data_IF_757190659704
#
_entry.id   IF_757190659704
#
_cell.length_a   1.000
_cell.length_b   1.000
_cell.length_c   1.000
_cell.angle_alpha   90.00
_cell.angle_beta   90.00
_cell.angle_gamma   90.00
#
_symmetry.space_group_name_H-M   'P 1'
#
loop_
_entity.id
_entity.type
_entity.pdbx_description
1 polymer ?
#
# COMPACT_ATOMS: atom_id res chain seq x y z
N UNK A 1 -42.44 -9.13 44.05
CA UNK A 1 -41.78 -7.89 43.85
C UNK A 1 -40.32 -8.34 43.52
N UNK A 2 -40.15 -7.31 42.71
CA UNK A 2 -38.63 -7.26 41.06
C UNK A 2 -37.61 -7.85 41.95
N UNK A 3 -36.99 -9.06 40.77
CA UNK A 3 -35.63 -9.80 40.87
C UNK A 3 -35.16 -8.63 39.64
N UNK A 4 -34.34 -8.00 39.99
CA UNK A 4 -33.38 -7.18 38.71
C UNK A 4 -31.96 -8.10 38.17
N UNK A 5 -32.17 -8.23 36.94
CA UNK A 5 -31.11 -9.16 35.99
C UNK A 5 -30.33 -7.64 35.73
N UNK A 6 -29.32 -7.54 35.81
CA UNK A 6 -28.28 -6.66 34.75
C UNK A 6 -27.45 -7.70 33.63
N UNK A 7 -28.15 -7.35 32.09
CA UNK A 7 -27.21 -8.27 31.80
C UNK A 7 -26.45 -7.04 30.98
N UNK A 8 -24.95 -7.65 31.19
CA UNK A 8 -23.94 -7.30 30.45
C UNK A 8 -23.68 -7.62 29.12
N UNK A 9 -24.26 -6.62 28.51
CA UNK A 9 -24.00 -6.39 26.77
C UNK A 9 -22.37 -7.26 26.07
N UNK A 10 -22.13 -7.93 25.88
CA UNK A 10 -20.76 -8.28 24.74
C UNK A 10 -21.09 -7.86 23.41
N UNK A 11 -19.95 -6.77 23.54
CA UNK A 11 -19.71 -5.89 21.98
C UNK A 11 -19.01 -6.71 21.38
N UNK A 12 -19.48 -7.90 20.75
CA UNK A 12 -18.35 -8.60 19.36
C UNK A 12 -17.96 -7.57 18.31
N UNK A 13 -16.62 -6.65 18.97
CA UNK A 13 -15.94 -5.94 17.73
C UNK A 13 -15.48 -7.13 16.73
N UNK A 14 -16.37 -7.43 15.23
CA UNK A 14 -15.80 -7.61 14.30
C UNK A 14 -14.45 -7.14 13.69
N UNK A 15 -13.57 -7.58 14.02
CA UNK A 15 -11.88 -7.07 13.74
C UNK A 15 -11.80 -8.03 11.65
N UNK A 16 -11.98 -6.74 11.40
CA UNK A 16 -11.38 -7.53 9.83
C UNK A 16 -10.23 -8.72 9.56
N UNK A 17 -10.14 -9.76 9.36
CA UNK A 17 -8.82 -10.90 9.67
C UNK A 17 -7.43 -9.92 8.83
N UNK A 18 -7.26 -8.89 8.68
CA UNK A 18 -5.94 -8.17 8.14
C UNK A 18 -5.20 -8.26 9.20
N UNK A 19 -6.27 -7.52 10.49
CA UNK A 19 -5.84 -6.73 11.36
C UNK A 19 -5.46 -7.43 12.56
N UNK A 20 -5.78 -8.17 12.43
CA UNK A 20 -5.36 -9.89 13.21
C UNK A 20 -3.42 -10.41 13.44
N UNK A 21 -3.41 -10.28 11.59
CA UNK A 21 -2.11 -10.09 11.68
C UNK A 21 -0.75 -9.74 11.22
N UNK A 22 -0.86 -8.74 12.22
CA UNK A 22 -0.08 -7.56 12.82
C UNK A 22 0.55 -7.59 14.13
N UNK A 23 0.15 -8.65 15.18
CA UNK A 23 0.51 -8.84 16.69
C UNK A 23 1.23 -9.17 16.91
N UNK A 24 2.08 -9.02 17.21
CA UNK A 24 3.83 -9.34 17.87
C UNK A 24 4.46 -10.23 17.19
N UNK A 25 5.05 -9.90 15.62
CA UNK A 25 6.88 -10.05 15.19
C UNK A 25 7.61 -9.47 16.27
N UNK A 26 8.56 -10.38 17.34
CA UNK A 26 9.92 -9.69 17.66
C UNK A 26 10.28 -8.78 16.88
N UNK A 27 10.81 -7.57 17.32
CA UNK A 27 12.12 -6.77 16.00
C UNK A 27 13.48 -7.93 15.60
N UNK A 28 13.18 -7.84 14.38
CA UNK A 28 14.38 -8.93 13.64
C UNK A 28 13.80 -10.22 12.96
N UNK A 29 12.23 -10.69 13.85
CA UNK A 29 12.16 -11.74 13.19
C UNK A 29 11.57 -11.67 11.66
N UNK A 30 11.66 -12.97 11.02
CA UNK A 30 10.97 -12.91 9.64
C UNK A 30 9.77 -13.18 9.61
N UNK A 31 8.78 -12.33 8.31
CA UNK A 31 7.25 -12.85 8.55
C UNK A 31 7.30 -13.98 7.02
N UNK A 32 7.38 -15.33 7.16
CA UNK A 32 7.31 -15.79 5.98
C UNK A 32 6.06 -16.47 5.49
N UNK A 33 5.85 -15.73 4.47
CA UNK A 33 4.28 -15.87 3.29
C UNK A 33 4.78 -17.15 2.76
N UNK A 34 3.60 -18.34 2.96
CA UNK A 34 3.42 -19.59 2.70
C UNK A 34 2.95 -19.53 1.11
N UNK A 35 2.70 -20.48 0.46
CA UNK A 35 1.71 -21.02 -1.28
C UNK A 35 0.35 -20.74 -0.69
N UNK A 36 0.36 -21.42 0.48
CA UNK A 36 -1.12 -22.12 0.91
C UNK A 36 -1.56 -20.63 1.39
N UNK A 37 -1.33 -19.70 1.70
CA UNK A 37 -1.30 -18.60 2.19
C UNK A 37 -2.04 -18.31 3.63
N UNK A 38 -0.85 -19.06 4.36
CA UNK A 38 -0.71 -19.27 5.49
C UNK A 38 0.55 -18.12 5.39
N UNK A 39 0.77 -17.74 7.01
CA UNK A 39 1.97 -16.76 7.56
C UNK A 39 2.89 -17.25 8.68
N UNK A 40 3.60 -17.27 8.83
CA UNK A 40 4.54 -17.71 9.75
C UNK A 40 5.37 -16.27 10.61
N UNK A 41 5.40 -16.08 11.38
CA UNK A 41 6.67 -15.18 12.11
C UNK A 41 7.70 -15.64 12.94
N UNK A 42 8.71 -15.39 13.10
CA UNK A 42 9.61 -16.36 14.09
C UNK A 42 11.01 -16.05 13.38
N UNK A 43 11.95 -16.70 14.14
CA UNK A 43 13.49 -16.10 13.81
C UNK A 43 13.93 -17.67 12.64
N UNK A 44 14.70 -17.46 12.18
CA UNK A 44 15.30 -19.19 11.39
C UNK A 44 16.77 -19.03 12.18
N UNK A 45 16.98 -20.39 12.33
CA UNK A 45 17.84 -21.07 13.03
C UNK A 45 19.14 -21.18 12.86
N UNK A 46 19.06 -20.88 11.39
CA UNK A 46 20.60 -20.83 10.66
C UNK A 46 20.76 -19.29 10.62
N UNK A 47 22.40 -19.20 11.17
CA UNK A 47 22.97 -17.97 11.00
C UNK A 47 23.09 -16.97 9.71
N UNK A 48 23.61 -17.98 8.72
CA UNK A 48 23.88 -17.66 7.38
C UNK A 48 22.73 -18.17 6.40
N UNK A 49 22.74 -17.84 5.38
CA UNK A 49 22.04 -18.44 4.12
C UNK A 49 23.23 -18.33 3.10
N UNK A 50 23.07 -19.34 2.45
CA UNK A 50 23.66 -19.79 0.81
C UNK A 50 23.14 -19.58 -0.22
N UNK A 51 23.94 -18.28 -0.97
CA UNK A 51 23.18 -17.74 -2.28
C UNK A 51 24.47 -18.44 -3.20
N UNK A 52 23.88 -20.07 -4.43
CA UNK A 52 24.48 -20.14 -5.17
C UNK A 52 24.10 -19.03 -6.48
N UNK A 53 25.51 -18.34 -6.77
CA UNK A 53 25.11 -17.43 -8.20
C UNK A 53 26.23 -17.94 -9.34
N UNK A 54 25.80 -17.49 -10.86
CA UNK A 54 26.61 -17.68 -11.32
C UNK A 54 28.21 -17.41 -11.25
N UNK A 55 28.21 -16.04 -10.54
CA UNK A 55 29.65 -15.95 -10.06
C UNK A 55 30.52 -16.85 -8.76
N UNK A 56 30.00 -17.69 -8.63
CA UNK A 56 30.16 -18.75 -6.97
C UNK A 56 29.27 -18.28 -5.90
N UNK A 57 29.44 -18.84 -5.24
CA UNK A 57 28.49 -19.31 -3.61
C UNK A 57 28.73 -17.96 -2.96
N UNK A 58 27.97 -17.39 -2.81
CA UNK A 58 27.63 -15.78 -2.02
C UNK A 58 27.13 -16.72 -0.28
N UNK A 59 27.72 -16.61 0.85
CA UNK A 59 26.91 -16.47 2.33
C UNK A 59 26.69 -15.19 2.18
N UNK A 60 25.33 -14.93 3.01
CA UNK A 60 24.76 -14.03 3.64
C UNK A 60 24.49 -14.30 4.95
N UNK A 61 24.86 -13.50 6.07
CA UNK A 61 23.97 -13.62 7.07
C UNK A 61 22.80 -13.37 7.81
N UNK A 62 22.00 -13.98 7.95
CA UNK A 62 20.69 -13.99 7.86
C UNK A 62 19.45 -13.10 8.54
N UNK A 63 20.94 -11.98 9.36
CA UNK A 63 20.56 -10.57 10.55
C UNK A 63 20.86 -9.36 9.01
N UNK A 64 21.27 -9.83 7.74
CA UNK A 64 21.27 -9.20 7.11
C UNK A 64 20.61 -9.18 5.49
N UNK A 65 19.26 -9.95 6.23
CA UNK A 65 18.26 -10.37 4.58
C UNK A 65 17.33 -9.53 5.03
N UNK A 66 16.87 -8.58 4.14
CA UNK A 66 15.51 -7.99 4.54
C UNK A 66 14.33 -8.52 4.19
N UNK A 67 14.64 -9.62 2.78
CA UNK A 67 13.70 -10.46 2.05
C UNK A 67 14.34 -11.66 1.37
N UNK A 68 13.88 -12.50 1.27
CA UNK A 68 14.12 -13.55 -0.37
C UNK A 68 12.74 -13.91 -0.40
N UNK A 69 12.96 -14.13 -1.84
CA UNK A 69 11.66 -14.98 -2.61
C UNK A 69 12.09 -16.04 -3.70
N UNK A 70 11.87 -17.08 -3.00
CA UNK A 70 12.25 -18.12 -4.60
C UNK A 70 11.52 -18.09 -5.61
N UNK A 71 12.05 -18.19 -6.69
CA UNK A 71 12.05 -18.45 -8.19
C UNK A 71 11.61 -20.11 -8.49
N UNK A 72 11.26 -19.70 -9.76
CA UNK A 72 10.10 -20.93 -10.48
C UNK A 72 10.94 -21.92 -9.87
N UNK A 73 12.49 -21.87 -10.27
CA UNK A 73 13.84 -23.30 -10.03
C UNK A 73 13.19 -23.87 -8.81
N UNK A 74 12.84 -23.26 -7.40
CA UNK A 74 13.00 -23.60 -6.25
C UNK A 74 10.90 -24.11 -6.10
N UNK A 75 10.50 -23.60 -6.94
CA UNK A 75 8.91 -24.02 -6.88
C UNK A 75 8.48 -24.68 -8.27
N UNK A 76 8.98 -25.83 -8.54
CA UNK A 76 8.36 -26.68 -9.74
C UNK A 76 7.34 -26.70 -9.64
N UNK A 77 6.64 -27.45 -8.63
CA UNK A 77 5.40 -27.79 -8.84
C UNK A 77 4.63 -26.48 -9.17
N UNK A 78 4.47 -25.46 -8.77
CA UNK A 78 4.14 -24.10 -9.06
C UNK A 78 4.63 -23.51 -10.62
N UNK A 79 5.49 -23.98 -11.34
CA UNK A 79 6.29 -23.76 -12.07
C UNK A 79 5.19 -24.51 -13.46
N UNK A 80 5.09 -25.53 -12.96
CA UNK A 80 4.44 -26.74 -13.98
C UNK A 80 2.92 -26.16 -13.63
N UNK A 81 2.10 -25.56 -12.76
CA UNK A 81 0.58 -24.90 -12.89
C UNK A 81 1.08 -24.05 -13.71
N UNK A 82 1.95 -23.21 -13.59
CA UNK A 82 1.51 -21.93 -14.37
C UNK A 82 1.88 -22.25 -16.14
N UNK A 83 2.82 -23.31 -16.83
CA UNK A 83 2.69 -23.92 -17.90
C UNK A 83 1.83 -24.44 -18.05
N UNK A 84 0.88 -25.15 -17.46
CA UNK A 84 -0.47 -25.82 -17.65
C UNK A 84 -1.53 -24.75 -18.02
N UNK A 85 -1.60 -23.70 -17.20
CA UNK A 85 -2.24 -22.58 -17.52
C UNK A 85 -1.75 -21.83 -18.80
N UNK A 86 -0.67 -21.69 -19.32
CA UNK A 86 -0.39 -20.96 -20.58
C UNK A 86 -0.72 -22.09 -21.94
N UNK A 87 -0.94 -23.24 -21.14
CA UNK A 87 -0.82 -24.20 -22.13
C UNK A 87 -2.20 -24.30 -22.44
N UNK A 88 -3.23 -24.21 -21.37
CA UNK A 88 -4.77 -24.25 -21.53
C UNK A 88 -5.30 -23.04 -22.64
N UNK A 89 -4.55 -21.87 -22.38
CA UNK A 89 -4.75 -20.55 -23.21
C UNK A 89 -5.19 -21.03 -25.02
N UNK A 90 -4.59 -22.17 -25.30
CA UNK A 90 -4.30 -23.20 -27.03
C UNK A 90 -5.85 -24.19 -27.09
N UNK A 91 -6.28 -24.59 -25.64
CA UNK A 91 -7.01 -25.70 -25.44
C UNK A 91 -8.72 -25.86 -25.88
N UNK A 92 -8.94 -26.79 -26.70
CA UNK A 92 -10.35 -26.76 -27.59
C UNK A 92 -11.47 -26.10 -27.24
N UNK A 93 -11.44 -26.68 -26.12
CA UNK A 93 -12.50 -26.31 -24.66
C UNK A 93 -12.25 -24.40 -24.70
N UNK A 94 -13.66 -24.15 -24.92
CA UNK A 94 -13.98 -22.72 -24.64
C UNK A 94 -13.42 -21.92 -23.35
N UNK A 95 -14.50 -22.62 -22.25
CA UNK A 95 -13.81 -22.68 -20.73
C UNK A 95 -13.11 -22.77 -20.28
N UNK A 96 -12.09 -24.27 -20.80
CA UNK A 96 -10.93 -24.06 -20.06
C UNK A 96 -9.96 -23.01 -20.70
N UNK A 97 -9.89 -22.36 -22.18
CA UNK A 97 -9.04 -21.30 -22.64
C UNK A 97 -9.55 -20.01 -21.60
N UNK A 98 -11.08 -19.92 -21.20
CA UNK A 98 -11.54 -18.59 -20.39
C UNK A 98 -10.82 -18.55 -19.02
N UNK A 99 -11.32 -19.76 -18.28
CA UNK A 99 -10.54 -20.03 -16.87
C UNK A 99 -8.91 -19.74 -16.80
N UNK A 100 -8.23 -19.90 -18.02
CA UNK A 100 -7.00 -19.75 -17.39
C UNK A 100 -6.38 -18.62 -17.79
N UNK A 101 -7.17 -17.64 -19.04
CA UNK A 101 -7.05 -16.59 -19.08
C UNK A 101 -7.19 -15.31 -17.58
N UNK A 102 -8.50 -16.11 -17.34
CA UNK A 102 -8.87 -15.36 -16.23
C UNK A 102 -7.75 -15.26 -14.84
N UNK A 103 -7.31 -16.50 -14.28
CA UNK A 103 -6.04 -17.11 -13.61
C UNK A 103 -5.18 -16.26 -13.88
N UNK A 104 -5.03 -15.73 -15.24
CA UNK A 104 -2.99 -15.51 -15.34
C UNK A 104 -3.43 -13.93 -15.17
N UNK A 105 -4.64 -13.30 -15.38
CA UNK A 105 -5.18 -12.02 -15.20
C UNK A 105 -5.20 -11.68 -13.57
N UNK A 106 -5.25 -12.89 -12.88
CA UNK A 106 -5.51 -12.39 -11.78
C UNK A 106 -4.25 -12.61 -10.76
N UNK A 107 -3.09 -13.24 -11.28
CA UNK A 107 -1.68 -13.73 -11.13
C UNK A 107 -1.13 -12.17 -11.46
N UNK A 108 -1.67 -11.28 -12.44
CA UNK A 108 -1.31 -9.60 -12.81
C UNK A 108 0.28 -9.50 -13.35
N UNK A 109 0.78 -8.76 -12.94
CA UNK A 109 2.09 -8.06 -13.67
C UNK A 109 3.37 -9.23 -12.84
N UNK A 110 2.91 -9.69 -12.49
CA UNK A 110 3.88 -10.93 -11.96
C UNK A 110 4.16 -12.18 -12.93
N UNK A 111 3.33 -12.30 -13.76
CA UNK A 111 3.06 -12.95 -14.54
C UNK A 111 3.90 -12.50 -15.83
N UNK A 112 3.93 -11.40 -16.08
CA UNK A 112 4.44 -10.55 -17.74
C UNK A 112 5.71 -10.82 -18.35
N UNK A 113 6.77 -11.25 -17.37
CA UNK A 113 8.27 -12.14 -18.01
C UNK A 113 7.48 -13.47 -18.15
N UNK A 114 7.12 -14.32 -18.21
CA UNK A 114 6.75 -15.23 -18.14
C UNK A 114 5.50 -15.26 -19.47
N UNK A 115 4.29 -14.72 -19.63
CA UNK A 115 4.07 -14.55 -21.28
C UNK A 115 4.66 -13.78 -22.05
N UNK A 116 5.52 -13.15 -22.12
CA UNK A 116 6.38 -12.29 -22.61
C UNK A 116 7.42 -13.52 -23.51
N UNK A 117 7.85 -14.57 -22.99
CA UNK A 117 8.36 -15.55 -23.32
C UNK A 117 7.57 -16.74 -24.48
N UNK A 118 6.45 -16.48 -24.01
CA UNK A 118 5.47 -17.11 -24.83
C UNK A 118 4.60 -15.90 -26.09
N UNK A 119 4.75 -14.80 -25.75
CA UNK A 119 4.09 -13.79 -27.07
C UNK A 119 4.16 -14.42 -28.10
N UNK A 120 5.40 -15.14 -28.65
CA UNK A 120 5.33 -15.52 -30.21
C UNK A 120 5.02 -17.42 -30.62
N UNK A 121 4.41 -17.80 -29.59
CA UNK A 121 3.55 -19.05 -29.63
C UNK A 121 3.37 -18.92 -31.19
N UNK A 122 3.82 -20.83 -31.39
CA UNK A 122 3.68 -21.47 -32.45
C UNK A 122 1.96 -21.59 -32.80
N UNK A 123 1.06 -21.74 -31.53
CA UNK A 123 -0.54 -22.06 -31.42
C UNK A 123 -0.79 -20.43 -31.76
N UNK A 124 -2.17 -20.42 -33.06
CA UNK A 124 -2.40 -19.07 -32.98
C UNK A 124 -3.46 -18.38 -32.00
N UNK A 125 -4.00 -19.03 -31.54
CA UNK A 125 -5.12 -19.07 -30.57
C UNK A 125 -4.17 -18.56 -29.09
N UNK A 126 -3.21 -19.35 -28.59
CA UNK A 126 -2.66 -19.27 -27.58
C UNK A 126 -1.91 -18.03 -27.58
N UNK A 127 -0.89 -17.59 -29.08
CA UNK A 127 -0.49 -16.50 -29.23
C UNK A 127 -1.70 -15.23 -29.14
N UNK A 128 -2.63 -14.98 -29.34
CA UNK A 128 -3.79 -14.13 -29.64
C UNK A 128 -3.89 -14.35 -28.08
N UNK A 129 -3.83 -14.90 -26.84
CA UNK A 129 -4.83 -14.59 -25.61
C UNK A 129 -3.48 -14.26 -25.06
N UNK A 130 -2.51 -14.28 -24.91
CA UNK A 130 -1.24 -13.85 -24.84
C UNK A 130 -1.30 -12.40 -25.13
N UNK A 131 -1.27 -12.26 -26.12
CA UNK A 131 -1.41 -10.89 -26.32
C UNK A 131 -2.31 -9.91 -25.87
N UNK A 132 -3.78 -10.10 -25.77
CA UNK A 132 -4.77 -10.04 -24.96
C UNK A 132 -4.22 -9.59 -23.03
N UNK A 133 -4.36 -10.36 -22.82
CA UNK A 133 -3.61 -10.27 -21.63
C UNK A 133 -2.53 -9.60 -21.18
N UNK A 134 -1.68 -9.60 -22.06
CA UNK A 134 -0.54 -8.55 -22.12
C UNK A 134 -1.22 -7.03 -21.92
N UNK A 135 -1.61 -6.94 -23.18
CA UNK A 135 -2.47 -5.98 -23.20
C UNK A 135 -3.50 -4.99 -22.13
N UNK A 136 -4.04 -5.76 -21.67
CA UNK A 136 -5.13 -5.91 -20.29
C UNK A 136 -4.31 -5.90 -19.30
N UNK A 137 -2.85 -6.17 -18.75
CA UNK A 137 -2.26 -5.67 -17.79
C UNK A 137 -1.32 -4.58 -18.04
N UNK A 138 -1.29 -4.16 -19.43
CA UNK A 138 -1.01 -2.90 -19.18
C UNK A 138 -1.63 -1.86 -19.26
N UNK A 139 -3.16 -1.67 -19.28
CA UNK A 139 -4.31 -0.88 -19.43
C UNK A 139 -3.90 -0.80 -17.67
N UNK A 140 -4.33 -1.73 -16.96
CA UNK A 140 -4.37 -1.94 -15.35
C UNK A 140 -3.25 -0.58 -15.25
N UNK A 141 -1.98 -1.09 -15.52
CA UNK A 141 -0.57 -0.48 -14.97
C UNK A 141 -0.50 0.66 -15.04
N UNK A 142 -1.26 1.00 -16.86
CA UNK A 142 -1.67 2.77 -16.60
C UNK A 142 -2.46 3.16 -15.65
N UNK A 143 -3.34 2.51 -15.82
CA UNK A 143 -4.52 3.44 -14.86
C UNK A 143 -3.78 3.28 -13.50
N UNK A 144 -3.40 2.25 -13.16
CA UNK A 144 -2.61 1.90 -11.51
C UNK A 144 -1.26 3.47 -11.05
N UNK A 145 -0.68 3.97 -12.66
CA UNK A 145 0.20 4.78 -12.97
C UNK A 145 -0.56 6.24 -12.94
N UNK A 146 -1.25 6.63 -13.09
CA UNK A 146 -2.45 7.90 -13.43
C UNK A 146 -2.40 8.02 -11.63
N UNK A 147 -2.82 7.11 -11.47
CA UNK A 147 -3.36 7.25 -9.52
C UNK A 147 -2.04 7.23 -8.77
N UNK A 148 -1.15 6.89 -8.82
CA UNK A 148 -0.05 6.16 -7.47
C UNK A 148 1.11 6.26 -8.47
N UNK A 149 1.71 6.99 -8.54
CA UNK A 149 3.15 7.89 -9.23
C UNK A 149 4.17 5.99 -8.75
N UNK A 150 4.84 5.28 -9.81
CA UNK A 150 6.20 4.58 -9.54
C UNK A 150 5.61 3.34 -8.69
N UNK A 151 4.26 2.56 -9.01
CA UNK A 151 4.42 1.44 -8.67
C UNK A 151 5.51 0.45 -9.28
N UNK A 152 6.87 0.47 -8.70
CA UNK A 152 7.89 -0.58 -8.63
C UNK A 152 6.97 -1.82 -8.49
N UNK A 153 6.93 -3.35 -9.14
CA UNK A 153 6.52 -4.56 -9.18
C UNK A 153 7.57 -5.09 -8.20
N UNK A 154 7.02 -5.08 -7.32
CA UNK A 154 8.08 -6.16 -6.32
C UNK A 154 8.05 -7.30 -6.37
N UNK A 155 6.82 -7.78 -6.85
CA UNK A 155 7.02 -9.20 -7.31
C UNK A 155 6.77 -9.86 -8.61
N UNK A 156 8.08 -9.13 -9.80
CA UNK A 156 7.94 -10.22 -10.88
C UNK A 156 7.97 -11.54 -10.68
N UNK A 157 7.54 -12.46 -11.19
CA UNK A 157 8.10 -13.72 -10.97
C UNK A 157 9.46 -14.24 -11.79
N UNK A 158 10.31 -14.14 -10.84
CA UNK A 158 11.43 -14.74 -11.70
C UNK A 158 11.97 -16.43 -11.80
N UNK A 159 12.83 -16.79 -12.48
CA UNK A 159 13.41 -17.97 -12.89
C UNK A 159 13.82 -18.09 -11.41
N UNK A 160 15.29 -17.30 -11.16
CA UNK A 160 16.12 -18.03 -10.20
C UNK A 160 15.57 -16.78 -8.95
N UNK A 161 16.18 -17.51 -7.55
CA UNK A 161 15.51 -16.89 -6.55
C UNK A 161 16.41 -15.88 -6.24
N UNK A 162 15.93 -14.91 -5.30
CA UNK A 162 16.10 -13.42 -4.99
C UNK A 162 16.64 -13.36 -3.57
N UNK A 163 17.72 -12.71 -3.09
CA UNK A 163 17.97 -12.68 -1.56
C UNK A 163 17.95 -10.77 -1.66
N UNK A 164 17.12 -10.25 -0.97
CA UNK A 164 17.45 -8.88 -1.04
C UNK A 164 18.28 -8.70 0.33
N UNK A 165 19.03 -7.84 0.76
CA UNK A 165 19.91 -7.34 1.71
C UNK A 165 19.75 -5.67 1.27
N UNK A 166 20.11 -4.75 2.61
CA UNK A 166 20.36 -3.46 2.60
C UNK A 166 21.16 -2.70 1.16
N UNK A 167 21.90 -3.25 0.89
CA UNK A 167 23.02 -2.87 0.00
C UNK A 167 22.82 -3.00 -1.45
N UNK A 168 22.30 -4.44 -2.10
CA UNK A 168 22.29 -5.19 -2.96
C UNK A 168 21.13 -6.32 -3.21
N UNK A 169 20.55 -7.13 -4.26
CA UNK A 169 20.14 -7.96 -4.45
C UNK A 169 21.09 -9.22 -4.89
N UNK A 170 20.64 -10.51 -4.70
CA UNK A 170 21.33 -11.65 -5.22
C UNK A 170 20.89 -12.25 -5.58
N UNK A 171 21.10 -12.85 -6.98
CA UNK A 171 19.96 -13.46 -7.56
C UNK A 171 20.68 -15.26 -7.84
N UNK A 172 20.04 -15.81 -7.50
CA UNK A 172 20.94 -17.49 -7.54
C UNK A 172 19.95 -18.40 -6.58
N UNK A 173 20.66 -19.54 -6.69
CA UNK A 173 19.58 -20.66 -5.88
C UNK A 173 19.98 -20.30 -4.50
N UNK A 174 19.28 -20.38 -3.37
CA UNK A 174 19.55 -20.33 -2.05
C UNK A 174 19.04 -21.66 -1.68
N UNK A 175 20.30 -22.14 -0.83
CA UNK A 175 20.52 -23.15 0.32
C UNK A 175 20.21 -22.54 1.61
N UNK A 176 19.65 -23.21 2.31
CA UNK A 176 19.50 -24.63 1.93
C UNK A 176 18.05 -24.35 1.96
N UNK A 177 17.40 -26.06 1.60
CA UNK A 177 16.12 -25.70 0.42
C UNK A 177 14.83 -26.13 2.46
N UNK A 178 15.07 -26.57 3.16
CA UNK A 178 14.81 -26.15 4.26
C UNK A 178 15.32 -25.57 5.67
N UNK A 179 14.24 -25.01 6.23
CA UNK A 179 14.50 -24.04 7.34
C UNK A 179 13.79 -24.22 8.37
N UNK A 180 14.26 -24.41 9.58
CA UNK A 180 13.51 -24.53 11.07
C UNK A 180 13.71 -23.25 10.98
N UNK A 181 12.37 -22.40 12.21
CA UNK A 181 11.87 -21.43 12.04
C UNK A 181 11.03 -21.77 13.78
N UNK A 182 11.93 -20.91 14.14
CA UNK A 182 11.37 -20.60 15.89
C UNK A 182 10.32 -19.42 15.90
N UNK A 183 9.21 -19.67 16.37
CA UNK A 183 7.53 -19.31 16.48
C UNK A 183 7.69 -18.83 18.07
N UNK A 184 6.37 -18.10 18.34
CA UNK A 184 5.73 -18.06 19.28
C UNK A 184 5.13 -19.36 19.99
N UNK A 185 4.84 -20.35 19.12
CA UNK A 185 3.75 -21.62 18.86
C UNK A 185 4.66 -22.88 18.88
N UNK A 186 6.17 -22.43 19.04
CA UNK A 186 6.94 -23.54 18.59
C UNK A 186 8.03 -23.59 17.95
N UNK A 187 8.58 -24.98 17.24
CA UNK A 187 9.71 -24.55 16.51
C UNK A 187 8.96 -25.19 15.21
N UNK A 188 8.68 -24.90 13.97
CA UNK A 188 8.26 -25.13 12.45
C UNK A 188 9.32 -25.47 11.72
N UNK A 189 9.31 -26.52 10.80
CA UNK A 189 10.11 -26.97 9.70
C UNK A 189 9.22 -26.74 8.39
N UNK A 190 9.80 -25.70 7.36
CA UNK A 190 9.14 -24.98 6.59
C UNK A 190 10.30 -25.66 5.30
N UNK A 191 9.45 -25.79 4.28
CA UNK A 191 10.86 -26.14 3.08
C UNK A 191 10.43 -24.44 1.73
N UNK A 192 11.54 -24.76 1.37
CA UNK A 192 11.24 -23.42 0.18
C UNK A 192 10.01 -23.78 -1.00
N UNK A 193 10.18 -24.70 -1.38
CA UNK A 193 9.10 -24.91 -2.40
C UNK A 193 7.81 -24.60 -1.90
N UNK A 194 7.50 -24.07 -0.49
CA UNK A 194 5.96 -23.81 0.12
C UNK A 194 6.12 -22.38 0.55
N UNK A 195 7.38 -21.41 0.44
CA UNK A 195 7.90 -20.29 1.09
C UNK A 195 7.06 -19.46 -0.47
N UNK A 196 6.49 -18.86 -0.31
CA UNK A 196 6.21 -17.56 -1.25
C UNK A 196 7.14 -16.61 -1.30
N UNK A 197 7.42 -16.28 0.03
CA UNK A 197 8.29 -14.56 -0.01
C UNK A 197 8.64 -14.74 1.66
N UNK A 198 9.65 -14.47 1.98
CA UNK A 198 10.22 -14.43 3.44
C UNK A 198 10.56 -12.83 3.77
N UNK A 199 10.23 -11.82 4.41
CA UNK A 199 10.52 -11.11 4.68
C UNK A 199 10.95 -10.02 6.15
N UNK A 200 12.03 -9.44 6.56
CA UNK A 200 12.36 -9.31 7.77
C UNK A 200 11.14 -8.03 7.94
N UNK A 201 10.32 -8.13 9.28
CA UNK A 201 9.81 -6.61 9.51
C UNK A 201 10.55 -6.12 10.32
N UNK A 202 11.49 -5.22 9.17
CA UNK A 202 12.01 -4.18 9.30
C UNK A 202 10.65 -3.45 10.40
N UNK A 203 11.05 -3.07 11.43
CA UNK A 203 10.30 -2.11 12.48
C UNK A 203 10.10 -0.26 10.78
N UNK A 204 9.36 -0.59 10.01
CA UNK A 204 9.27 0.18 8.82
C UNK A 204 10.49 0.85 8.29
N UNK A 205 11.19 0.05 7.14
CA UNK A 205 11.45 1.37 6.10
C UNK A 205 10.65 2.33 5.84
N UNK A 206 10.13 3.12 6.55
CA UNK A 206 10.45 4.50 6.48
C UNK A 206 10.07 4.98 5.45
N UNK A 207 8.90 4.59 4.65
CA UNK A 207 8.58 5.19 3.24
C UNK A 207 8.18 6.54 3.48
N UNK A 208 8.16 7.36 3.09
CA UNK A 208 7.57 8.87 3.46
C UNK A 208 6.48 8.63 2.67
N UNK A 209 5.37 8.26 3.26
CA UNK A 209 3.81 8.83 2.88
C UNK A 209 3.44 10.10 1.98
N UNK A 210 3.32 9.59 0.86
CA UNK A 210 3.17 11.25 -0.26
C UNK A 210 1.62 10.97 -1.22
N UNK A 211 0.94 11.67 -1.02
CA UNK A 211 -0.47 11.36 -1.35
C UNK A 211 -0.82 13.43 -1.52
N UNK A 212 -1.38 13.11 -2.37
CA UNK A 212 -1.95 13.92 -3.19
C UNK A 212 -3.70 14.02 -3.18
N UNK A 213 -4.17 15.12 -2.76
CA UNK A 213 -5.36 14.97 -2.41
C UNK A 213 -6.23 16.44 -2.86
N UNK A 214 -7.48 16.57 -3.76
CA UNK A 214 -8.33 17.86 -3.88
C UNK A 214 -9.46 17.73 -2.71
N UNK A 215 -9.17 18.98 -2.22
CA UNK A 215 -10.39 19.12 -1.64
C UNK A 215 -11.55 20.54 -2.40
N UNK A 216 -12.13 20.09 -2.45
CA UNK A 216 -13.75 21.15 -2.93
C UNK A 216 -13.61 21.70 -2.11
N UNK A 217 -14.20 23.03 -2.86
CA UNK A 217 -14.67 24.61 -2.01
C UNK A 217 -16.24 24.30 -1.28
N UNK A 218 -16.91 22.90 -1.59
CA UNK A 218 -17.92 22.50 -1.43
C UNK A 218 -17.91 21.80 0.27
N UNK A 219 -15.99 21.06 0.61
CA UNK A 219 -15.65 20.52 1.57
C UNK A 219 -15.44 21.84 2.80
N UNK A 220 -16.42 22.33 3.50
CA UNK A 220 -16.66 22.91 4.50
C UNK A 220 -16.61 22.66 5.70
N UNK A 221 -15.63 23.56 7.15
CA UNK A 221 -15.92 23.52 8.39
C UNK A 221 -16.93 24.54 9.05
N UNK A 222 -17.83 23.42 9.92
CA UNK A 222 -17.78 22.23 10.36
C UNK A 222 -18.61 21.27 9.37
N UNK A 223 -19.16 21.08 8.47
CA UNK A 223 -20.27 20.37 8.17
C UNK A 223 -19.68 19.19 6.91
N UNK A 224 -18.88 19.13 6.64
CA UNK A 224 -18.09 18.25 5.55
C UNK A 224 -16.53 18.46 5.42
N UNK A 225 -15.88 17.66 5.96
CA UNK A 225 -14.15 17.15 5.99
C UNK A 225 -13.93 16.16 4.75
N UNK A 226 -12.98 16.78 3.87
CA UNK A 226 -12.90 15.39 3.02
C UNK A 226 -11.72 14.46 4.11
N UNK A 227 -12.07 13.29 3.71
CA UNK A 227 -10.92 12.51 4.64
C UNK A 227 -10.05 12.30 3.67
N UNK A 228 -8.63 12.36 4.01
CA UNK A 228 -7.57 11.86 2.77
C UNK A 228 -7.16 10.25 2.94
N UNK A 229 -7.74 9.52 3.71
CA UNK A 229 -7.09 8.75 4.13
C UNK A 229 -6.10 7.74 5.01
N UNK A 230 -5.48 9.17 4.80
CA UNK A 230 -4.26 9.12 6.29
C UNK A 230 -4.48 8.98 7.62
N UNK A 231 -3.94 7.82 8.32
CA UNK A 231 -4.12 7.43 9.73
C UNK A 231 -2.81 7.85 9.96
N UNK A 232 -2.79 9.59 10.89
CA UNK A 232 -1.29 10.02 11.64
C UNK A 232 -1.14 9.36 12.34
N UNK A 233 -0.17 9.16 13.30
CA UNK A 233 0.71 8.71 14.31
C UNK A 233 1.79 9.88 15.12
N UNK A 234 1.27 9.74 16.86
CA UNK A 234 1.98 11.21 17.20
C UNK A 234 3.65 10.54 16.82
N UNK A 235 4.28 11.62 16.96
CA UNK A 235 5.42 11.96 16.45
C UNK A 235 5.98 11.80 15.05
N UNK A 236 5.49 11.82 14.17
CA UNK A 236 5.37 11.73 12.59
C UNK A 236 5.59 13.27 12.00
N UNK A 237 6.73 13.59 11.42
CA UNK A 237 6.74 14.95 10.77
C UNK A 237 5.68 15.04 9.53
N UNK A 238 4.61 15.66 9.68
CA UNK A 238 4.13 15.94 8.01
C UNK A 238 4.67 17.59 7.35
N UNK A 239 4.75 17.33 6.03
CA UNK A 239 4.82 18.49 5.33
C UNK A 239 3.54 18.23 4.30
N UNK A 240 2.66 19.67 4.23
CA UNK A 240 1.50 19.76 3.38
C UNK A 240 1.65 21.21 2.73
N UNK A 241 1.68 20.72 1.12
CA UNK A 241 1.50 22.23 0.25
C UNK A 241 0.76 22.15 -0.61
N UNK A 242 -0.19 23.07 -0.97
CA UNK A 242 -1.17 23.62 -1.58
C UNK A 242 -1.34 24.33 -2.81
N UNK A 243 -2.18 23.90 -3.58
CA UNK A 243 -2.47 25.00 -4.69
C UNK A 243 -3.93 24.82 -4.80
N UNK A 244 -4.27 26.22 -6.19
CA UNK A 244 -5.59 26.42 -6.52
C UNK A 244 -6.36 27.66 -6.18
N UNK A 245 -7.73 27.21 -6.23
CA UNK A 245 -8.53 28.90 -6.01
C UNK A 245 -9.84 28.26 -5.90
N UNK A 246 -10.47 28.80 -4.83
CA UNK A 246 -11.70 28.56 -5.03
C UNK A 246 -12.46 29.67 -4.94
N UNK A 247 -13.84 30.45 -5.79
CA UNK A 247 -14.69 31.57 -5.45
C UNK A 247 -15.10 31.93 -4.87
N UNK A 248 -15.18 33.34 -4.10
CA UNK A 248 -15.47 33.67 -3.17
C UNK A 248 -17.04 34.48 -2.85
N UNK A 249 -17.71 33.00 -3.41
CA UNK A 249 -19.87 33.94 -3.39
C UNK A 249 -20.00 34.39 -2.36
N UNK A 250 -20.77 35.30 -2.16
CA UNK A 250 -21.23 36.18 -3.52
C UNK A 250 -20.54 37.21 -3.73
N UNK A 251 -19.30 37.66 -3.37
CA UNK A 251 -18.54 38.79 -3.22
C UNK A 251 -17.94 38.91 -4.86
N UNK A 252 -18.76 38.89 -5.74
CA UNK A 252 -18.36 38.84 -7.43
C UNK A 252 -17.47 37.96 -8.06
N UNK A 253 -17.44 38.28 -9.19
CA UNK A 253 -17.02 37.10 -10.35
C UNK A 253 -15.34 37.35 -9.87
N UNK A 254 -14.54 38.10 -9.44
CA UNK A 254 -13.27 38.51 -9.21
C UNK A 254 -13.14 38.07 -7.95
N UNK A 255 -13.82 37.80 -6.63
CA UNK A 255 -13.92 37.20 -5.24
C UNK A 255 -13.13 35.91 -5.36
N UNK A 256 -11.79 35.38 -4.83
CA UNK A 256 -11.27 34.10 -4.77
C UNK A 256 -10.60 34.85 -3.57
N UNK A 257 -10.30 33.00 -3.31
CA UNK A 257 -9.54 32.59 -2.04
C UNK A 257 -8.25 31.45 -2.56
N UNK A 258 -6.97 31.58 -2.46
CA UNK A 258 -6.26 30.74 -2.54
C UNK A 258 -6.14 30.15 -1.14
N UNK A 259 -5.45 28.91 -1.14
CA UNK A 259 -5.13 28.00 0.05
C UNK A 259 -4.87 28.70 1.55
N UNK A 260 -3.95 29.86 1.48
CA UNK A 260 -4.00 30.91 2.57
C UNK A 260 -5.06 31.16 3.10
N UNK A 261 -6.24 31.27 2.61
CA UNK A 261 -7.44 32.77 2.38
C UNK A 261 -7.53 33.84 1.82
N UNK A 262 -8.77 34.25 2.42
CA UNK A 262 -8.84 35.70 1.90
C UNK A 262 -9.16 36.54 3.23
N UNK A 263 -9.29 37.60 3.75
CA UNK A 263 -9.23 38.10 5.03
C UNK A 263 -10.12 39.14 4.74
N UNK A 264 -10.08 39.50 3.29
CA UNK A 264 -11.13 40.46 2.94
C UNK A 264 -12.71 40.32 2.94
N UNK A 265 -12.59 38.65 2.94
CA UNK A 265 -13.94 38.24 2.99
C UNK A 265 -14.47 37.90 4.34
N UNK A 266 -13.32 37.75 5.63
CA UNK A 266 -14.17 37.73 6.59
C UNK A 266 -12.97 35.96 7.30
N UNK A 267 -13.24 35.45 8.63
CA UNK A 267 -12.90 34.82 9.17
C UNK A 267 -13.54 33.73 9.45
N UNK A 268 -13.19 32.56 9.35
CA UNK A 268 -13.30 31.07 10.17
C UNK A 268 -13.13 30.96 11.88
N UNK A 269 -11.87 31.31 12.28
CA UNK A 269 -11.39 32.24 13.40
C UNK A 269 -10.96 33.40 13.51
N UNK A 270 -11.51 33.94 14.40
CA UNK A 270 -11.12 35.68 14.14
C UNK A 270 -9.66 35.89 14.54
N UNK A 271 -8.85 36.76 13.39
CA UNK A 271 -7.57 36.83 13.41
C UNK A 271 -6.54 35.79 13.18
N UNK A 272 -6.99 34.21 13.12
CA UNK A 272 -6.08 33.18 12.79
C UNK A 272 -6.42 32.44 11.77
N UNK A 273 -7.69 32.05 11.22
CA UNK A 273 -7.66 31.41 9.76
C UNK A 273 -9.00 32.38 9.17
N UNK A 274 -8.26 32.77 8.05
CA UNK A 274 -9.10 33.41 6.83
C UNK A 274 -10.10 32.80 6.78
N UNK A 275 -11.04 33.52 5.85
CA UNK A 275 -11.77 32.67 5.29
C UNK A 275 -11.74 31.83 3.62
N UNK A 276 -12.53 31.19 3.58
CA UNK A 276 -11.60 30.29 2.15
C UNK A 276 -10.43 29.64 2.09
N UNK A 277 -9.56 29.55 3.91
CA UNK A 277 -7.99 29.25 4.45
C UNK A 277 -8.06 27.34 4.05
N UNK A 278 -7.50 26.63 3.77
CA UNK A 278 -7.32 25.10 3.79
C UNK A 278 -6.66 24.87 5.04
N UNK A 279 -7.59 24.28 6.34
CA UNK A 279 -7.14 23.57 7.02
C UNK A 279 -7.52 22.20 7.23
N UNK A 280 -6.78 21.63 8.38
CA UNK A 280 -6.77 20.32 8.99
C UNK A 280 -7.20 19.82 10.03
N UNK A 281 -7.76 18.98 10.69
CA UNK A 281 -8.23 18.35 11.66
C UNK A 281 -7.86 16.78 11.63
N UNK A 282 -7.05 16.29 12.44
CA UNK A 282 -6.55 15.13 13.22
C UNK A 282 -7.59 14.08 14.15
N UNK A 283 -8.62 13.12 13.85
CA UNK A 283 -9.42 12.63 14.36
C UNK A 283 -10.29 13.27 14.72
N UNK A 284 -10.96 13.70 16.16
CA UNK A 284 -11.50 14.28 16.93
C UNK A 284 -11.00 15.61 17.38
N UNK A 285 -9.85 16.08 17.04
CA UNK A 285 -9.15 16.76 17.36
C UNK A 285 -9.60 18.59 16.86
N UNK A 286 -9.09 19.65 17.67
CA UNK A 286 -9.32 20.74 16.98
C UNK A 286 -9.21 21.37 15.14
N UNK A 287 -9.53 21.75 14.92
CA UNK A 287 -9.43 22.56 13.52
C UNK A 287 -8.21 23.32 13.42
N UNK A 288 -6.95 23.35 12.59
CA UNK A 288 -6.17 24.36 12.46
C UNK A 288 -5.51 24.60 10.91
N UNK A 289 -4.97 25.72 10.88
CA UNK A 289 -4.96 26.39 9.51
C UNK A 289 -3.92 25.19 9.14
N UNK A 290 -3.94 25.34 7.73
CA UNK A 290 -2.88 25.18 6.77
C UNK A 290 -2.13 25.50 5.99
N UNK A 291 -3.05 26.48 5.05
CA UNK A 291 -2.30 27.32 4.24
C UNK A 291 -2.22 26.66 2.75
N UNK A 292 -1.14 27.66 1.78
CA UNK A 292 -0.53 26.84 1.03
C UNK A 292 0.93 26.15 1.00
N UNK A 293 1.35 26.41 2.71
CA UNK A 293 2.68 25.23 2.78
C UNK A 293 2.39 25.40 4.91
N UNK A 294 2.52 23.94 5.06
CA UNK A 294 2.29 23.52 6.35
C UNK A 294 3.48 22.38 6.95
N UNK A 295 4.02 22.88 8.03
CA UNK A 295 4.74 21.56 8.37
C UNK A 295 4.98 21.10 9.87
N UNK A 296 4.39 20.33 10.71
CA UNK A 296 4.17 19.78 11.87
C UNK A 296 4.72 19.03 12.10
N UNK A 297 4.76 18.48 13.71
CA UNK A 297 4.47 17.21 14.27
C UNK A 297 3.42 16.92 15.08
N UNK A 298 3.26 15.49 14.84
CA UNK A 298 1.89 14.89 15.02
C UNK A 298 1.60 14.65 16.55
N UNK A 299 1.00 15.66 17.19
CA UNK A 299 0.99 15.71 18.76
C UNK A 299 0.01 14.48 19.39
N UNK A 300 -1.18 14.18 18.21
CA UNK A 300 -2.44 12.64 18.51
C UNK A 300 -2.34 12.05 17.37
N UNK A 301 -2.36 10.95 17.58
CA UNK A 301 -2.98 10.32 16.67
C UNK A 301 -4.24 10.09 15.96
N UNK A 302 -4.39 10.09 14.85
CA UNK A 302 -5.99 9.97 14.20
C UNK A 302 -5.90 9.64 12.74
N UNK A 303 -6.96 10.32 11.94
CA UNK A 303 -7.15 10.53 10.30
C UNK A 303 -7.41 11.58 10.52
N UNK A 304 -5.82 12.04 9.18
CA UNK A 304 -6.44 13.00 8.59
C UNK A 304 -7.25 13.73 7.60
N UNK A 305 -8.02 14.95 8.03
CA UNK A 305 -9.22 15.43 7.46
C UNK A 305 -8.39 16.79 6.81
N UNK A 306 -9.17 17.34 5.86
CA UNK A 306 -9.28 18.40 5.23
C UNK A 306 -9.97 19.21 5.01
N UNK A 307 -10.58 20.71 5.00
CA UNK A 307 -11.55 21.13 4.58
C UNK A 307 -11.07 22.80 4.43
N UNK A 308 -12.37 23.24 3.82
CA UNK A 308 -11.99 24.80 3.60
C UNK A 308 -12.78 25.80 4.95
N UNK A 309 -11.95 26.45 5.84
CA UNK A 309 -12.59 27.24 6.82
C UNK A 309 -13.52 28.34 6.35
N UNK A 310 -14.41 28.34 6.84
CA UNK A 310 -15.51 29.42 5.72
C UNK A 310 -16.32 30.18 7.58
N UNK A 311 -16.59 31.59 7.29
CA UNK A 311 -17.56 32.17 8.50
C UNK A 311 -18.22 31.33 9.16
N UNK A 312 -18.46 31.17 10.01
CA UNK A 312 -19.45 30.61 11.01
C UNK A 312 -21.18 31.32 10.69
N UNK A 313 -21.66 32.08 9.47
CA UNK A 313 -22.39 33.07 8.94
C UNK A 313 -22.46 32.24 7.64
N UNK A 314 -21.43 31.61 7.30
CA UNK A 314 -21.35 31.44 5.74
C UNK A 314 -21.36 29.65 5.58
N UNK A 315 -22.03 28.86 6.57
CA UNK A 315 -22.29 27.42 6.42
C UNK A 315 -22.48 26.71 5.23
N UNK A 316 -23.48 27.77 4.66
CA UNK A 316 -24.53 26.82 3.62
C UNK A 316 -23.95 27.55 2.37
N UNK A 317 -22.94 28.30 2.16
CA UNK A 317 -22.24 29.15 1.00
C UNK A 317 -21.75 28.13 0.17
N UNK A 318 -21.93 28.06 -1.15
CA UNK A 318 -21.10 27.26 -2.12
C UNK A 318 -19.60 28.08 -2.33
N UNK A 319 -18.60 27.66 -2.47
CA UNK A 319 -17.52 28.18 -2.76
C UNK A 319 -16.75 27.25 -4.11
N UNK A 320 -17.65 27.56 -5.70
CA UNK A 320 -16.79 26.72 -6.68
C UNK A 320 -15.24 26.72 -6.57
N UNK A 321 -15.06 25.48 -6.89
CA UNK A 321 -13.29 25.59 -7.48
C UNK A 321 -12.87 24.21 -6.30
N UNK A 322 -11.72 24.46 -6.26
CA UNK A 322 -10.48 23.25 -5.53
C UNK A 322 -9.49 23.71 -5.33
N UNK A 323 -8.73 23.03 -4.22
CA UNK A 323 -7.20 23.18 -3.85
C UNK A 323 -6.72 21.49 -4.38
N UNK A 324 -5.40 21.48 -4.61
CA UNK A 324 -4.92 20.63 -4.87
C UNK A 324 -3.69 20.32 -3.61
N UNK A 325 -3.96 19.58 -2.92
CA UNK A 325 -2.73 19.26 -1.72
C UNK A 325 -2.15 18.22 -2.09
N UNK A 326 -1.05 18.57 -2.29
CA UNK A 326 0.02 17.45 -1.94
C UNK A 326 0.68 17.17 -0.17
N UNK A 327 0.72 15.75 0.69
CA UNK A 327 0.82 15.81 1.64
C UNK A 327 1.88 14.82 1.63
N UNK A 328 2.90 15.04 2.50
CA UNK A 328 4.56 14.18 2.59
C UNK A 328 4.55 13.83 4.22
N UNK A 329 4.11 12.78 4.57
CA UNK A 329 4.65 12.28 5.99
C UNK A 329 5.51 11.19 6.25
N UNK A 330 6.33 12.13 7.00
CA UNK A 330 7.78 11.36 7.45
C UNK A 330 7.53 10.38 8.84
N UNK A 331 8.62 9.43 8.79
CA UNK A 331 8.90 8.90 10.72
C UNK A 331 9.06 9.75 11.51
N UNK A 332 8.48 9.30 12.54
CA UNK A 332 9.23 10.02 13.83
C UNK A 332 10.58 9.62 13.69
N UNK A 333 11.73 10.63 13.52
CA UNK A 333 13.16 9.73 13.15
C UNK A 333 13.22 9.69 15.44
N UNK A 334 13.66 8.16 15.08
CA UNK A 334 14.27 7.17 16.02
C UNK A 334 15.42 7.57 16.74
#
# INVERSE_FOLDING_TARGET
MSRSLVASLAIVLSMSPAAVLAQVAEPGALVIHLSDGSVISGALTIQNLDVETEFGKLTVPVDKINAFTPGLASRPGYRSELEALIADLGAQEVQKRDRAQQKLLLLGEAMRPMLMKHRDDADPERKKRIALIIEELDEIREDLQDDMGDVKPVNAISNQDRVVTPHFTIVGAIHPKQFTVESRYGTLSVNLTDIRRAERVLESVVTEVRKSVEVEGSNTVPMRMKSTGIRLKRGQKVKITASGKISMTPWGQNAFSTPDGAPNYGWHVNNKIPNGCLVGRIGKGAVFKIGSNHSFTVKKSGMLELGVGTHPGHRQQKFPGSYKVRIRVKPQDG
#
